data_IF_382327653701
#
_entry.id   IF_382327653701
#
_cell.length_a   1.000
_cell.length_b   1.000
_cell.length_c   1.000
_cell.angle_alpha   90.00
_cell.angle_beta   90.00
_cell.angle_gamma   90.00
#
_symmetry.space_group_name_H-M   'P 1'
#
loop_
_entity.id
_entity.type
_entity.pdbx_description
1 polymer ?
#
# COMPACT_ATOMS: atom_id res chain seq x y z
N UNK A 1 -0.92 74.16 -3.96
CA UNK A 1 -1.13 72.73 -5.19
C UNK A 1 -0.54 71.93 -4.01
N UNK A 2 -1.68 70.90 -4.45
CA UNK A 2 -1.84 69.57 -3.52
C UNK A 2 -0.63 68.77 -4.65
N UNK A 3 0.23 68.30 -4.88
CA UNK A 3 1.04 67.11 -5.30
C UNK A 3 0.38 65.95 -4.56
N UNK A 4 -0.53 65.44 -5.44
CA UNK A 4 -1.28 63.73 -5.13
C UNK A 4 -0.17 63.08 -5.77
N UNK A 5 0.86 62.53 -4.81
CA UNK A 5 1.57 61.27 -5.41
C UNK A 5 0.91 60.01 -5.25
N UNK A 6 1.36 59.23 -6.89
CA UNK A 6 0.35 58.30 -7.50
C UNK A 6 1.23 57.45 -5.83
N UNK A 7 0.19 56.63 -5.98
CA UNK A 7 0.61 55.22 -5.08
C UNK A 7 2.06 54.32 -6.00
N UNK A 8 2.77 54.86 -4.60
CA UNK A 8 3.97 53.96 -5.34
C UNK A 8 4.65 52.02 -5.21
N UNK A 9 3.40 51.54 -5.71
CA UNK A 9 3.93 50.34 -5.62
C UNK A 9 5.22 49.47 -5.82
N UNK A 10 5.84 49.30 -4.57
CA UNK A 10 7.54 48.14 -5.12
C UNK A 10 7.03 46.98 -4.91
N UNK A 11 7.52 46.34 -6.56
CA UNK A 11 7.49 45.21 -6.44
C UNK A 11 9.26 44.03 -6.27
N UNK A 12 9.04 44.10 -5.13
CA UNK A 12 10.03 42.62 -4.71
C UNK A 12 10.51 41.45 -5.28
N UNK A 13 11.51 40.97 -5.34
CA UNK A 13 11.77 39.67 -6.27
C UNK A 13 10.91 38.54 -5.73
N UNK A 14 10.35 38.95 -4.58
CA UNK A 14 9.59 37.43 -4.46
C UNK A 14 8.34 37.29 -4.39
N UNK A 15 7.67 38.10 -5.44
CA UNK A 15 6.35 38.33 -5.81
C UNK A 15 5.75 38.98 -4.61
N UNK A 16 6.08 39.42 -3.52
CA UNK A 16 5.15 40.50 -2.96
C UNK A 16 5.24 42.07 -3.43
N UNK A 17 3.90 42.09 -3.64
CA UNK A 17 3.35 43.70 -3.90
C UNK A 17 2.87 44.66 -2.53
N UNK A 18 3.70 45.30 -2.43
CA UNK A 18 3.75 46.85 -1.35
C UNK A 18 3.23 47.96 -2.02
N UNK A 19 1.96 48.31 -1.62
CA UNK A 19 0.89 49.55 -2.16
C UNK A 19 0.83 50.24 -0.89
N UNK A 20 1.93 51.38 -1.05
CA UNK A 20 1.67 52.30 -0.17
C UNK A 20 0.11 53.09 0.21
N UNK A 21 -0.67 53.70 1.36
CA UNK A 21 -1.30 53.86 1.24
C UNK A 21 -1.68 55.35 1.63
N UNK A 22 -0.91 56.03 2.37
CA UNK A 22 -0.25 57.30 2.95
C UNK A 22 0.80 57.29 3.32
N UNK A 23 1.34 58.66 3.43
CA UNK A 23 2.79 59.16 3.82
C UNK A 23 3.29 58.42 5.06
N UNK A 24 4.22 57.69 5.37
CA UNK A 24 4.76 57.15 6.69
C UNK A 24 6.03 56.41 6.43
N UNK A 25 6.06 56.15 7.63
CA UNK A 25 7.18 55.07 8.00
C UNK A 25 6.97 53.49 8.42
N UNK A 26 7.31 52.59 7.53
CA UNK A 26 6.54 51.44 8.03
C UNK A 26 7.62 50.44 8.12
N UNK A 27 7.88 49.69 8.54
CA UNK A 27 8.94 48.17 8.59
C UNK A 27 8.26 47.53 8.28
N UNK A 28 8.85 46.36 7.44
CA UNK A 28 8.22 44.96 6.88
C UNK A 28 9.26 44.45 7.21
N UNK A 29 9.02 42.85 8.35
CA UNK A 29 10.03 42.11 8.60
C UNK A 29 9.46 40.73 7.51
N UNK A 30 10.00 39.95 6.91
CA UNK A 30 10.20 39.30 5.98
C UNK A 30 10.60 38.08 6.33
N UNK A 31 9.91 36.95 7.33
CA UNK A 31 10.79 35.64 7.76
C UNK A 31 10.62 34.32 7.05
N UNK A 32 11.12 33.52 7.16
CA UNK A 32 10.78 32.06 6.54
C UNK A 32 9.85 31.53 7.33
N UNK A 33 9.07 31.14 6.91
CA UNK A 33 8.06 29.97 7.42
C UNK A 33 7.95 29.00 7.67
N UNK A 34 8.97 28.43 8.34
CA UNK A 34 9.70 27.17 8.75
C UNK A 34 8.69 26.18 9.26
N UNK A 35 7.58 27.07 9.88
CA UNK A 35 6.67 26.05 10.56
C UNK A 35 5.60 25.21 9.27
N UNK A 36 5.38 25.66 8.56
CA UNK A 36 4.05 25.27 7.28
C UNK A 36 5.43 24.05 6.47
N UNK A 37 6.95 24.40 6.82
CA UNK A 37 7.78 23.39 6.24
C UNK A 37 7.89 22.26 7.41
N UNK A 38 8.15 22.49 8.47
CA UNK A 38 8.12 21.17 9.49
C UNK A 38 6.58 20.22 9.37
N UNK A 39 5.44 21.25 9.31
CA UNK A 39 4.19 20.37 9.36
C UNK A 39 4.21 19.72 8.09
N UNK A 40 4.87 20.14 6.88
CA UNK A 40 5.15 19.56 5.52
C UNK A 40 5.79 18.16 5.86
N UNK A 41 6.73 18.35 6.14
CA UNK A 41 7.93 17.15 6.59
C UNK A 41 6.95 15.84 7.44
N UNK A 42 6.17 16.56 8.47
CA UNK A 42 5.07 15.70 9.60
C UNK A 42 4.51 15.17 8.56
N UNK A 43 3.56 15.79 8.19
CA UNK A 43 2.80 14.70 7.48
C UNK A 43 3.39 14.02 6.12
N UNK A 44 4.64 14.03 5.72
CA UNK A 44 5.25 12.81 4.88
C UNK A 44 5.42 11.92 5.73
N UNK A 45 5.90 12.02 6.81
CA UNK A 45 5.73 10.90 7.66
C UNK A 45 4.66 10.09 8.20
N UNK A 46 3.74 10.85 8.44
CA UNK A 46 2.31 10.44 9.06
C UNK A 46 1.80 9.58 7.66
N UNK A 47 1.82 10.02 6.51
CA UNK A 47 1.59 9.04 5.11
C UNK A 47 2.54 7.97 4.75
N UNK A 48 3.74 7.66 4.96
CA UNK A 48 4.58 7.00 4.98
C UNK A 48 4.25 5.91 5.95
N UNK A 49 4.01 6.37 7.55
CA UNK A 49 3.95 5.58 8.48
C UNK A 49 2.52 4.46 8.27
N UNK A 50 1.43 5.40 7.75
CA UNK A 50 -0.19 4.59 7.57
C UNK A 50 0.71 3.94 5.94
N UNK A 51 1.02 4.00 5.28
CA UNK A 51 1.82 3.47 4.00
C UNK A 51 1.88 1.54 4.83
N UNK A 52 2.88 2.05 6.06
CA UNK A 52 3.62 1.35 6.43
C UNK A 52 2.64 0.21 6.98
N UNK A 53 1.79 0.74 7.74
CA UNK A 53 0.45 -0.27 8.09
C UNK A 53 -0.55 -0.96 8.00
N UNK A 54 -0.79 0.59 6.48
CA UNK A 54 -1.75 -0.75 5.35
C UNK A 54 -0.98 -1.75 5.04
N UNK A 55 0.18 -1.68 4.59
CA UNK A 55 1.00 -2.99 3.77
C UNK A 55 0.99 -3.85 4.68
N UNK A 56 1.51 -4.06 5.95
CA UNK A 56 1.60 -4.62 6.89
C UNK A 56 0.40 -5.61 7.28
N UNK A 57 -0.96 -4.40 7.87
CA UNK A 57 -2.11 -5.35 8.04
C UNK A 57 -2.84 -6.14 6.36
N UNK A 58 -2.08 -6.10 5.03
CA UNK A 58 -2.32 -6.91 4.22
C UNK A 58 -1.32 -8.19 4.09
N UNK A 59 -0.56 -7.64 4.20
CA UNK A 59 0.90 -8.74 4.67
C UNK A 59 0.75 -10.14 5.68
N UNK A 60 0.79 -9.38 6.78
CA UNK A 60 0.60 -10.20 8.30
C UNK A 60 -0.57 -10.44 8.34
N UNK A 61 -1.96 -9.90 8.22
CA UNK A 61 -3.18 -10.46 8.77
C UNK A 61 -3.27 -9.27 9.49
N UNK A 62 -4.67 -8.91 10.13
CA UNK A 62 -5.12 -8.28 11.67
C UNK A 62 -5.32 -9.50 12.78
N UNK A 63 -5.12 -8.98 14.09
CA UNK A 63 -5.57 -9.80 15.04
C UNK A 63 -6.61 -10.72 14.64
N UNK A 64 -7.88 -10.61 13.80
CA UNK A 64 -8.74 -11.01 13.73
C UNK A 64 -8.99 -11.69 12.40
N UNK A 65 -8.16 -11.71 11.59
CA UNK A 65 -8.25 -12.24 9.98
C UNK A 65 -6.93 -12.76 9.41
N UNK A 66 -6.51 -13.30 8.61
CA UNK A 66 -5.61 -14.19 8.22
C UNK A 66 -4.91 -12.90 6.98
N UNK A 67 -3.45 -12.96 6.99
CA UNK A 67 -3.06 -12.29 5.58
C UNK A 67 -3.78 -12.03 4.28
N UNK A 68 -4.42 -11.53 3.92
CA UNK A 68 -4.98 -11.75 2.85
C UNK A 68 -4.47 -11.61 1.68
N UNK A 69 -2.70 -11.04 1.44
CA UNK A 69 -1.68 -11.89 0.55
C UNK A 69 -1.05 -12.63 0.80
N UNK A 70 -0.80 -13.45 -0.02
CA UNK A 70 -0.41 -14.78 0.20
C UNK A 70 1.50 -14.34 -0.51
N UNK A 71 1.65 -13.72 -1.32
CA UNK A 71 2.78 -13.15 -1.94
C UNK A 71 3.12 -11.73 -2.14
N UNK A 72 3.57 -11.68 -0.73
CA UNK A 72 4.18 -9.86 0.14
C UNK A 72 5.33 -9.46 -0.92
N UNK A 73 6.41 -10.23 -1.78
CA UNK A 73 7.33 -9.44 -2.63
C UNK A 73 7.51 -8.74 -3.27
N UNK A 74 5.87 -8.30 -4.05
CA UNK A 74 5.85 -7.01 -4.74
C UNK A 74 5.83 -5.83 -3.62
N UNK A 75 5.15 -5.96 -2.97
CA UNK A 75 4.79 -4.88 -1.67
C UNK A 75 6.02 -4.79 -0.76
N UNK A 76 6.79 -5.85 -0.28
CA UNK A 76 7.86 -5.42 0.17
C UNK A 76 8.96 -5.04 -0.60
N UNK A 77 8.82 -5.45 -2.21
CA UNK A 77 10.17 -4.31 -2.95
C UNK A 77 9.82 -2.78 -2.67
N UNK A 78 8.74 -2.78 -3.37
CA UNK A 78 7.91 -1.52 -3.30
C UNK A 78 8.48 -0.70 -1.57
N UNK A 79 8.24 -0.99 -0.49
CA UNK A 79 8.06 -0.61 0.59
C UNK A 79 9.42 0.11 0.67
N UNK A 80 10.58 -1.55 0.29
CA UNK A 80 11.64 -1.33 0.23
C UNK A 80 12.91 -0.14 -0.56
N UNK A 81 12.25 0.05 -1.95
CA UNK A 81 12.25 0.88 -3.03
C UNK A 81 12.21 2.25 -2.34
N UNK A 82 10.94 2.74 -1.48
CA UNK A 82 10.52 3.99 -1.33
C UNK A 82 11.43 4.20 -0.04
N UNK A 83 11.70 3.27 0.90
CA UNK A 83 12.75 3.08 1.95
C UNK A 83 14.08 3.85 1.46
N UNK A 84 14.94 3.37 0.50
CA UNK A 84 15.58 3.51 -0.13
C UNK A 84 16.13 4.86 -0.50
N UNK A 85 14.64 5.50 -0.93
CA UNK A 85 14.74 6.79 -1.58
C UNK A 85 14.46 7.77 -0.51
N UNK A 86 14.05 7.27 0.66
CA UNK A 86 14.36 7.99 2.10
C UNK A 86 15.45 8.16 2.48
N UNK A 87 16.34 7.33 2.87
CA UNK A 87 17.34 7.07 3.17
C UNK A 87 19.00 7.62 2.49
N UNK A 88 18.89 7.72 1.19
CA UNK A 88 19.88 8.23 0.44
C UNK A 88 20.56 9.23 0.65
N UNK A 89 21.63 9.83 0.10
CA UNK A 89 21.96 10.76 0.39
C UNK A 89 22.03 11.88 -0.84
N UNK A 90 21.54 13.09 -0.60
CA UNK A 90 21.65 14.00 -1.55
C UNK A 90 22.26 15.36 -0.97
N UNK A 91 22.49 16.24 -2.37
CA UNK A 91 23.42 17.35 -2.40
C UNK A 91 24.22 17.75 -3.19
N UNK A 92 24.98 19.11 -3.69
CA UNK A 92 25.89 18.99 -4.69
C UNK A 92 27.27 18.71 -3.93
N UNK A 93 28.22 19.06 -2.84
CA UNK A 93 29.19 19.44 -2.37
C UNK A 93 29.13 18.37 -1.09
N UNK A 94 28.45 18.39 0.00
CA UNK A 94 28.22 17.31 1.20
C UNK A 94 26.69 16.81 0.39
N UNK A 95 27.18 15.32 1.19
CA UNK A 95 26.17 14.32 0.59
C UNK A 95 25.03 14.30 1.78
N UNK A 96 24.21 14.76 2.21
CA UNK A 96 23.56 15.02 3.37
C UNK A 96 21.99 13.76 3.41
N UNK A 97 21.92 13.17 4.38
CA UNK A 97 20.86 12.35 4.47
C UNK A 97 19.74 12.89 5.52
N UNK A 98 18.30 12.44 5.78
CA UNK A 98 17.43 13.42 6.51
C UNK A 98 17.76 13.55 7.75
N UNK A 99 18.79 12.32 8.11
CA UNK A 99 19.14 11.95 9.38
C UNK A 99 19.78 13.07 9.86
N UNK A 100 20.20 14.19 9.70
CA UNK A 100 21.10 15.00 10.00
C UNK A 100 20.02 16.27 10.33
N UNK A 101 18.73 16.10 10.13
CA UNK A 101 17.87 17.05 10.58
C UNK A 101 16.90 16.57 11.52
N UNK A 102 17.05 15.47 12.45
CA UNK A 102 15.96 15.07 12.77
C UNK A 102 15.03 14.66 12.74
N UNK A 103 15.11 13.77 11.35
CA UNK A 103 14.14 12.73 10.70
C UNK A 103 14.97 11.17 10.96
N UNK A 104 14.16 10.31 11.51
CA UNK A 104 14.81 9.11 11.51
C UNK A 104 13.41 8.31 11.23
N UNK A 105 14.39 6.94 11.32
CA UNK A 105 13.49 5.65 11.56
C UNK A 105 13.76 4.87 12.61
N UNK A 106 12.07 4.35 13.02
CA UNK A 106 12.21 3.17 14.54
C UNK A 106 13.11 1.86 13.54
N UNK A 107 12.93 1.02 15.03
CA UNK A 107 13.30 -0.48 14.78
C UNK A 107 12.38 -1.56 13.47
N UNK A 108 11.37 -0.72 13.98
CA UNK A 108 9.73 -1.14 13.06
C UNK A 108 10.40 -0.82 11.23
N UNK A 109 10.65 0.33 11.41
CA UNK A 109 10.62 1.26 10.07
C UNK A 109 9.96 2.37 9.99
N UNK A 110 8.74 3.03 11.18
CA UNK A 110 8.17 4.03 11.26
C UNK A 110 9.22 5.30 11.27
N UNK A 111 8.43 6.23 10.16
CA UNK A 111 9.68 7.55 10.25
C UNK A 111 9.00 8.05 12.13
N UNK A 112 10.34 8.85 12.29
CA UNK A 112 10.46 9.86 13.07
C UNK A 112 10.49 10.86 12.87
N UNK A 113 10.19 12.09 13.25
CA UNK A 113 10.45 13.71 12.52
C UNK A 113 10.60 14.02 14.96
N UNK A 114 11.82 14.28 15.24
CA UNK A 114 11.76 15.59 15.87
C UNK A 114 11.97 16.87 15.96
N UNK A 115 10.64 18.00 15.96
CA UNK A 115 10.37 19.11 15.18
C UNK A 115 11.21 19.92 15.80
N UNK A 116 11.59 19.83 16.93
CA UNK A 116 12.32 20.84 17.68
C UNK A 116 13.42 20.59 17.09
N UNK A 117 14.08 19.43 17.02
CA UNK A 117 15.54 19.17 15.95
C UNK A 117 15.40 20.13 14.56
N UNK A 118 14.22 19.74 14.10
CA UNK A 118 13.45 20.07 12.42
C UNK A 118 14.14 21.39 12.34
N UNK A 119 13.20 22.18 13.73
CA UNK A 119 12.88 23.55 13.44
C UNK A 119 14.61 24.42 13.55
N UNK A 120 14.88 23.63 14.75
CA UNK A 120 16.37 24.83 14.52
C UNK A 120 17.22 24.43 13.33
N UNK A 121 17.12 22.95 12.86
CA UNK A 121 17.77 22.64 11.58
C UNK A 121 17.47 24.04 10.23
N UNK A 122 16.02 24.24 10.32
CA UNK A 122 15.65 24.99 9.55
C UNK A 122 16.14 26.96 9.29
N UNK A 123 16.27 26.67 10.79
CA UNK A 123 16.47 28.20 10.93
C UNK A 123 18.11 28.35 10.45
N UNK A 124 19.01 27.50 10.77
CA UNK A 124 20.49 27.37 10.60
C UNK A 124 20.54 26.71 9.13
N UNK A 125 20.28 25.98 8.35
CA UNK A 125 19.93 25.11 7.22
C UNK A 125 19.11 24.84 6.19
N UNK A 126 18.34 26.01 5.86
CA UNK A 126 17.17 25.87 5.76
C UNK A 126 17.19 26.08 4.01
N UNK A 127 18.17 25.90 3.45
CA UNK A 127 18.85 26.86 1.82
C UNK A 127 19.16 24.82 1.56
N UNK A 128 20.15 24.10 2.65
CA UNK A 128 20.36 22.45 2.04
C UNK A 128 19.25 21.89 2.41
N UNK A 129 18.24 22.12 3.52
CA UNK A 129 16.82 20.86 3.57
C UNK A 129 16.24 20.98 2.64
N UNK A 130 15.84 22.56 1.89
CA UNK A 130 15.09 22.67 0.78
C UNK A 130 16.05 21.81 -0.49
N UNK A 131 17.14 21.74 -0.87
CA UNK A 131 18.09 20.86 -1.17
C UNK A 131 17.72 19.69 -1.65
N UNK A 132 17.87 19.53 -0.10
CA UNK A 132 17.95 17.63 0.63
C UNK A 132 16.52 17.37 -0.76
N UNK A 133 15.26 17.90 -0.60
CA UNK A 133 13.73 17.65 -1.13
C UNK A 133 13.66 17.81 -2.21
N UNK A 134 13.95 19.24 -2.73
CA UNK A 134 13.58 19.58 -3.70
C UNK A 134 14.61 19.14 -5.05
N UNK A 135 16.03 19.16 -4.79
CA UNK A 135 17.13 18.70 -5.27
C UNK A 135 17.58 20.27 -5.97
N UNK A 136 19.08 20.29 -6.48
CA UNK A 136 19.40 21.43 -7.17
C UNK A 136 20.29 21.36 -8.34
N UNK A 137 19.97 21.43 -9.39
CA UNK A 137 20.38 21.79 -10.72
C UNK A 137 19.63 20.49 -11.34
N UNK A 138 20.68 19.42 -11.73
CA UNK A 138 20.72 18.37 -12.47
C UNK A 138 20.01 17.20 -11.36
N UNK A 139 20.75 17.67 -10.15
CA UNK A 139 20.63 16.68 -9.11
C UNK A 139 19.05 16.23 -8.02
N UNK A 140 18.59 15.26 -8.18
CA UNK A 140 16.98 14.90 -7.98
C UNK A 140 17.36 15.13 -6.48
N UNK A 141 16.52 15.61 -5.32
CA UNK A 141 16.46 15.48 -4.40
C UNK A 141 14.75 14.23 -3.92
N UNK A 142 14.90 14.46 -2.52
CA UNK A 142 13.97 13.35 -1.81
C UNK A 142 12.65 13.42 -3.15
N UNK A 143 11.99 14.62 -2.60
CA UNK A 143 10.25 14.63 -3.22
C UNK A 143 10.08 14.58 -4.71
N UNK A 144 11.83 14.85 -5.26
CA UNK A 144 11.60 14.67 -7.01
C UNK A 144 11.44 13.09 -7.38
N UNK A 145 12.78 12.16 -6.45
CA UNK A 145 12.81 10.71 -7.03
C UNK A 145 11.50 10.13 -6.04
N UNK A 146 11.35 10.35 -5.20
CA UNK A 146 9.58 9.47 -4.68
C UNK A 146 8.28 10.03 -5.65
N UNK A 147 8.65 10.88 -6.09
CA UNK A 147 7.41 11.35 -7.17
C UNK A 147 7.51 10.65 -8.58
N UNK A 148 9.01 10.79 -8.37
CA UNK A 148 9.18 9.57 -10.02
C UNK A 148 9.01 8.11 -9.74
N UNK A 149 9.14 7.68 -8.77
CA UNK A 149 8.83 6.22 -8.16
C UNK A 149 7.42 5.79 -7.85
N UNK A 150 7.32 6.78 -7.61
CA UNK A 150 4.97 6.70 -6.90
C UNK A 150 4.70 6.93 -8.43
N UNK A 151 4.65 7.72 -9.51
CA UNK A 151 4.19 8.07 -10.90
C UNK A 151 4.79 6.38 -11.72
N UNK A 152 6.20 5.83 -11.45
CA UNK A 152 6.13 4.47 -12.09
C UNK A 152 5.25 3.31 -11.80
N UNK A 153 4.82 3.53 -10.36
CA UNK A 153 3.97 2.45 -9.78
C UNK A 153 2.75 2.22 -10.44
N UNK A 154 1.94 3.16 -10.99
CA UNK A 154 0.87 3.61 -11.35
C UNK A 154 0.70 3.60 -12.62
N UNK A 155 1.54 3.17 -13.74
CA UNK A 155 2.12 3.46 -14.75
C UNK A 155 1.25 2.33 -15.73
N UNK A 156 0.85 2.16 -17.13
CA UNK A 156 0.77 1.04 -17.90
C UNK A 156 1.22 -0.35 -17.56
N UNK A 157 2.88 -0.08 -17.41
CA UNK A 157 3.68 -1.03 -16.65
C UNK A 157 4.04 -0.92 -15.80
N UNK A 158 3.34 -0.29 -14.73
CA UNK A 158 3.87 -0.12 -13.34
C UNK A 158 3.12 -1.64 -12.59
N UNK A 159 4.25 -1.67 -11.85
CA UNK A 159 4.41 -2.45 -11.02
C UNK A 159 3.45 -2.93 -10.02
N UNK A 160 2.21 -1.99 -9.45
CA UNK A 160 0.92 -2.38 -9.38
C UNK A 160 -0.01 -2.63 -10.10
N UNK A 161 -0.04 -2.15 -11.78
CA UNK A 161 -0.83 -2.86 -12.88
C UNK A 161 -0.27 -4.29 -12.68
N UNK A 162 1.04 -4.78 -13.20
CA UNK A 162 1.42 -6.10 -12.86
C UNK A 162 0.92 -7.01 -11.59
N UNK A 163 0.89 -6.31 -10.42
CA UNK A 163 0.68 -7.29 -9.49
C UNK A 163 -0.96 -7.15 -9.40
N UNK A 164 -1.80 -6.50 -10.15
CA UNK A 164 -3.19 -6.63 -10.59
C UNK A 164 -3.46 -7.60 -11.23
N UNK A 165 -2.76 -7.54 -12.54
CA UNK A 165 -2.96 -8.51 -13.48
C UNK A 165 -2.49 -9.95 -13.13
N UNK A 166 -1.72 -10.00 -12.27
CA UNK A 166 -1.42 -11.66 -11.44
C UNK A 166 -1.95 -11.79 -10.61
N UNK A 167 -2.79 -10.87 -9.60
CA UNK A 167 -3.90 -11.14 -8.75
C UNK A 167 -5.43 -12.07 -9.41
N UNK A 168 -5.68 -10.99 -10.67
CA UNK A 168 -7.09 -11.50 -11.41
C UNK A 168 -6.47 -12.61 -12.14
N UNK A 169 -5.16 -13.30 -13.18
CA UNK A 169 -5.16 -14.11 -13.43
C UNK A 169 -5.07 -15.34 -12.21
N UNK A 170 -4.18 -15.28 -11.23
CA UNK A 170 -4.54 -16.58 -9.92
C UNK A 170 -6.21 -16.16 -9.71
N UNK A 171 -7.27 -15.50 -9.90
CA UNK A 171 -8.30 -15.70 -9.14
C UNK A 171 -9.35 -16.45 -10.29
N UNK A 172 -8.68 -16.16 -11.29
CA UNK A 172 -9.32 -16.68 -12.75
C UNK A 172 -8.88 -18.37 -12.64
N UNK A 173 -7.46 -18.63 -12.37
CA UNK A 173 -7.26 -20.36 -12.00
C UNK A 173 -7.87 -21.14 -11.03
N UNK A 174 -7.63 -20.43 -9.53
CA UNK A 174 -8.90 -20.54 -8.61
C UNK A 174 -9.96 -20.99 -8.87
N UNK A 175 -10.68 -20.30 -10.00
CA UNK A 175 -12.22 -20.55 -9.92
C UNK A 175 -12.17 -21.90 -11.30
N UNK A 176 -11.27 -22.01 -11.94
CA UNK A 176 -11.49 -23.20 -12.76
C UNK A 176 -11.12 -24.11 -11.82
N UNK A 177 -10.34 -24.71 -10.84
CA UNK A 177 -9.69 -25.54 -9.99
C UNK A 177 -10.93 -26.06 -9.46
N UNK A 178 -11.71 -24.86 -9.16
CA UNK A 178 -13.07 -25.06 -7.86
C UNK A 178 -14.14 -25.38 -8.71
N UNK A 179 -14.46 -25.24 -10.11
CA UNK A 179 -15.45 -25.88 -11.13
C UNK A 179 -15.22 -27.18 -11.32
N UNK A 180 -13.47 -27.34 -11.40
CA UNK A 180 -13.36 -28.83 -12.21
C UNK A 180 -13.45 -29.64 -10.63
N UNK A 181 -13.20 -29.27 -9.61
CA UNK A 181 -13.37 -29.73 -8.32
C UNK A 181 -14.78 -30.30 -7.87
N UNK A 182 -15.73 -29.04 -7.97
CA UNK A 182 -16.97 -29.42 -8.38
C UNK A 182 -17.43 -30.72 -8.83
N UNK A 183 -17.57 -30.43 -10.25
CA UNK A 183 -17.71 -31.72 -11.27
C UNK A 183 -17.62 -32.75 -11.00
N UNK A 184 -15.91 -32.75 -10.08
CA UNK A 184 -15.45 -34.44 -10.20
C UNK A 184 -16.22 -35.20 -8.74
N UNK A 185 -16.41 -34.17 -8.02
CA UNK A 185 -17.59 -33.95 -6.76
C UNK A 185 -19.00 -35.04 -6.96
N UNK A 186 -19.27 -33.98 -7.91
CA UNK A 186 -20.82 -34.27 -8.57
C UNK A 186 -20.67 -36.17 -9.67
N UNK A 187 -19.71 -36.09 -10.57
CA UNK A 187 -19.54 -37.25 -10.66
C UNK A 187 -19.34 -38.13 -9.48
N UNK A 188 -18.89 -38.26 -8.85
CA UNK A 188 -18.40 -39.42 -7.34
C UNK A 188 -19.63 -39.37 -6.70
N UNK A 189 -20.94 -38.27 -6.85
CA UNK A 189 -22.25 -38.50 -6.15
C UNK A 189 -23.09 -39.43 -7.35
N UNK A 190 -22.83 -39.41 -8.90
CA UNK A 190 -23.51 -39.98 -9.29
C UNK A 190 -23.23 -41.68 -9.29
N UNK A 191 -21.90 -41.81 -9.43
CA UNK A 191 -21.23 -43.28 -9.37
C UNK A 191 -21.58 -43.73 -7.94
N UNK A 192 -21.98 -42.95 -6.87
CA UNK A 192 -21.79 -44.10 -6.01
C UNK A 192 -23.81 -43.98 -5.43
N UNK A 193 -24.27 -43.00 -6.14
CA UNK A 193 -25.86 -43.14 -6.21
C UNK A 193 -25.77 -44.75 -7.25
N UNK A 194 -25.38 -44.46 -8.42
CA UNK A 194 -25.68 -45.90 -9.16
C UNK A 194 -25.15 -47.31 -8.29
N UNK A 195 -23.88 -46.94 -7.50
CA UNK A 195 -23.70 -48.32 -6.90
C UNK A 195 -24.59 -48.65 -6.02
N UNK A 196 -24.93 -47.71 -4.85
CA UNK A 196 -26.49 -47.90 -4.11
C UNK A 196 -27.36 -48.72 -4.23
N UNK A 197 -27.91 -48.09 -5.76
CA UNK A 197 -29.01 -48.55 -6.65
C UNK A 197 -28.61 -50.53 -7.16
N UNK A 198 -27.47 -50.27 -7.00
CA UNK A 198 -27.12 -51.92 -7.55
C UNK A 198 -27.18 -52.38 -6.21
N UNK A 199 -26.60 -52.44 -5.48
CA UNK A 199 -26.92 -52.49 -4.00
C UNK A 199 -27.99 -53.16 -3.50
N UNK A 200 -29.07 -52.12 -3.53
CA UNK A 200 -30.53 -52.64 -3.18
C UNK A 200 -31.22 -54.00 -4.05
N UNK A 201 -30.57 -53.36 -5.32
CA UNK A 201 -31.22 -54.68 -6.39
C UNK A 201 -30.62 -56.30 -5.83
N UNK A 202 -29.20 -56.55 -5.58
CA UNK A 202 -28.59 -57.19 -4.57
C UNK A 202 -29.13 -57.89 -3.75
N UNK A 203 -29.75 -56.58 -2.55
CA UNK A 203 -30.45 -57.12 -1.37
C UNK A 203 -31.23 -57.59 -1.54
N UNK A 204 -32.13 -57.33 -2.48
CA UNK A 204 -33.78 -57.57 -2.45
C UNK A 204 -33.66 -59.10 -3.58
N UNK A 205 -32.55 -59.14 -3.98
CA UNK A 205 -32.66 -60.25 -4.84
C UNK A 205 -32.19 -61.61 -3.90
N UNK A 206 -31.11 -61.45 -3.01
CA UNK A 206 -31.00 -62.30 -1.88
C UNK A 206 -31.87 -62.42 -0.74
N UNK A 207 -32.59 -61.39 -0.67
CA UNK A 207 -33.91 -61.58 0.59
C UNK A 207 -34.75 -62.68 -0.28
N UNK A 208 -35.48 -62.53 -1.30
CA UNK A 208 -36.26 -63.03 -2.11
C UNK A 208 -35.70 -64.52 -2.28
N UNK A 209 -34.38 -65.03 -2.58
CA UNK A 209 -33.72 -66.00 -2.47
C UNK A 209 -33.90 -66.91 -1.17
N UNK A 210 -33.35 -65.96 0.29
CA UNK A 210 -33.66 -66.78 1.53
C UNK A 210 -35.46 -66.98 1.62
N UNK A 211 -36.39 -65.93 1.37
CA UNK A 211 -37.73 -66.60 1.43
C UNK A 211 -37.67 -67.58 0.39
N UNK A 212 -37.37 -68.03 -0.62
CA UNK A 212 -37.89 -69.43 -1.11
C UNK A 212 -36.99 -70.37 -0.77
N UNK A 213 -35.64 -70.26 -0.13
CA UNK A 213 -35.10 -71.13 0.44
C UNK A 213 -35.80 -71.87 2.07
N UNK A 214 -36.45 -70.80 2.67
CA UNK A 214 -37.19 -70.97 3.65
C UNK A 214 -38.45 -71.15 3.45
N UNK A 215 -39.00 -71.51 2.31
CA UNK A 215 -40.55 -71.89 1.99
C UNK A 215 -40.09 -73.59 1.76
N UNK A 216 -38.84 -73.84 1.25
CA UNK A 216 -38.65 -74.92 1.05
C UNK A 216 -38.43 -76.22 2.40
N UNK A 217 -37.53 -75.29 3.33
CA UNK A 217 -37.49 -76.51 4.88
C UNK A 217 -38.62 -76.24 5.21
N UNK A 218 -39.47 -75.14 5.83
CA UNK A 218 -40.69 -75.49 6.21
C UNK A 218 -41.66 -76.53 5.70
N UNK A 219 -41.78 -76.38 4.07
CA UNK A 219 -42.40 -77.76 3.66
C UNK A 219 -41.76 -79.19 3.47
N UNK A 220 -40.48 -78.99 3.67
CA UNK A 220 -40.02 -80.87 4.35
C UNK A 220 -39.84 -80.89 5.44
N UNK A 221 -40.15 -80.07 6.43
CA UNK A 221 -40.30 -80.09 7.78
C UNK A 221 -41.73 -80.11 8.19
N UNK A 222 -42.64 -80.05 7.09
CA UNK A 222 -43.89 -80.25 7.79
C UNK A 222 -44.59 -81.86 7.16
N UNK A 223 -43.61 -82.59 6.58
CA UNK A 223 -43.85 -84.37 5.74
C UNK A 223 -43.37 -84.98 6.44
#
# INVERSE_FOLDING_TARGET
>A
MIFILPSLALRLTSGLIIKAVSEGTSTITIEKDNASVVEGIVSIADKYNNLVDLVNSYILGDEDENAVISDSSTLKTMMSQIKEILFDTYGLEDEENMFKYGISFDSDGYMQVDETELTEALTDNYDDIKELFTGYAEKEGIGTRLKTYLDSLDGIDGLLTAYDDKLDGRLETLKDEYQTASDKLDEKYEQMSTQFAAYTVLITQMENSFASLKSIIDDTSSS
#
